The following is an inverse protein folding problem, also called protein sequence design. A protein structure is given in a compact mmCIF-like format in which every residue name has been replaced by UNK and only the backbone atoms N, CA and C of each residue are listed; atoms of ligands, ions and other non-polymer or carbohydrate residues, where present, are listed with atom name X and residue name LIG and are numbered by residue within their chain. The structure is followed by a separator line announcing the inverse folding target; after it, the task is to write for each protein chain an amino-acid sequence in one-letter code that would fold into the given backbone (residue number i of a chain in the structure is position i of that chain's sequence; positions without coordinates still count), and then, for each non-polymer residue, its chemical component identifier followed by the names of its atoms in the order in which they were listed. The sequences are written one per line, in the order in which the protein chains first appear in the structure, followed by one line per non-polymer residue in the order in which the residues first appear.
data_IF_867626003459
#
_entry.id   IF_867626003459
#
_cell.length_a   1.000
_cell.length_b   1.000
_cell.length_c   1.000
_cell.angle_alpha   90.00
_cell.angle_beta   90.00
_cell.angle_gamma   90.00
#
_symmetry.space_group_name_H-M   'P 1'
#
loop_
_entity.id
_entity.type
_entity.pdbx_description
1 polymer ?
#
# COMPACT_ATOMS: atom_id res chain seq x y z
N UNK A 1 5.86 -8.39 -7.30
CA UNK A 1 6.01 -7.56 -7.90
C UNK A 1 7.12 -5.88 -7.61
N UNK A 2 7.02 -5.23 -8.80
CA UNK A 2 8.58 -4.60 -8.18
C UNK A 2 7.66 -2.74 -8.50
N UNK A 3 8.36 -2.04 -7.20
CA UNK A 3 7.91 -0.76 -7.70
C UNK A 3 8.10 -0.29 -9.13
N UNK A 4 7.22 0.77 -9.93
CA UNK A 4 7.44 1.41 -10.90
C UNK A 4 7.64 2.66 -10.37
N UNK A 5 8.76 3.52 -11.30
CA UNK A 5 9.57 4.58 -11.16
C UNK A 5 8.46 6.22 -12.17
N UNK A 6 7.56 6.81 -11.35
CA UNK A 6 6.92 7.62 -12.21
C UNK A 6 7.04 9.12 -12.36
N UNK A 7 7.53 9.48 -13.66
CA UNK A 7 8.00 11.35 -13.28
C UNK A 7 6.85 12.14 -12.96
N UNK A 8 6.55 13.26 -12.26
CA UNK A 8 6.06 14.08 -11.51
C UNK A 8 5.90 15.79 -11.56
N UNK A 9 5.25 16.38 -12.45
CA UNK A 9 3.65 15.97 -12.89
C UNK A 9 3.84 15.33 -13.85
N UNK A 10 4.59 15.05 -14.93
CA UNK A 10 4.04 14.74 -16.54
C UNK A 10 3.57 13.17 -16.17
N UNK A 11 3.57 12.12 -15.43
CA UNK A 11 2.94 11.13 -15.34
C UNK A 11 1.64 10.65 -14.69
N UNK A 12 1.32 11.66 -14.68
CA UNK A 12 -0.13 11.34 -13.57
C UNK A 12 -1.17 10.85 -14.31
N UNK A 13 -1.11 10.46 -15.43
CA UNK A 13 -1.77 9.44 -16.24
C UNK A 13 -1.17 8.29 -15.74
N UNK A 14 -0.05 7.93 -16.48
CA UNK A 14 0.20 6.58 -15.36
C UNK A 14 0.06 6.48 -14.04
N UNK A 15 0.49 7.28 -13.04
CA UNK A 15 -0.01 6.96 -11.82
C UNK A 15 -1.45 6.47 -11.53
N UNK A 16 -1.70 7.01 -12.84
CA UNK A 16 -3.76 6.52 -12.24
C UNK A 16 -3.98 5.10 -12.55
N UNK A 17 -3.73 4.75 -13.72
CA UNK A 17 -3.28 3.61 -13.72
C UNK A 17 -2.90 2.85 -13.35
N UNK A 18 -1.61 2.89 -12.64
CA UNK A 18 -0.77 1.94 -11.35
C UNK A 18 -2.02 1.80 -10.47
N UNK A 19 -2.28 3.54 -9.87
CA UNK A 19 -3.39 3.16 -8.88
C UNK A 19 -4.32 2.15 -8.74
N UNK A 20 -4.83 2.30 -10.05
CA UNK A 20 -6.18 1.01 -10.49
C UNK A 20 -5.57 -0.68 -10.41
N UNK A 21 -4.30 -0.66 -10.67
CA UNK A 21 -3.98 -1.62 -10.72
C UNK A 21 -3.72 -2.43 -9.70
N UNK A 22 -3.56 -1.90 -8.52
CA UNK A 22 -2.86 -2.28 -7.03
C UNK A 22 -0.86 -1.67 -7.42
N UNK A 23 -0.51 -1.56 -8.18
CA UNK A 23 1.17 -1.56 -8.31
C UNK A 23 1.25 -0.41 -7.66
N UNK A 24 2.83 -0.60 -7.10
CA UNK A 24 3.36 -0.01 -6.01
C UNK A 24 4.10 0.97 -6.95
N UNK A 25 4.30 2.32 -6.52
CA UNK A 25 4.95 3.08 -7.45
C UNK A 25 5.62 3.99 -6.51
N UNK A 26 6.39 5.08 -7.15
CA UNK A 26 7.04 5.79 -6.49
C UNK A 26 7.59 7.43 -7.59
N UNK A 27 6.66 8.16 -6.51
CA UNK A 27 6.63 9.37 -7.65
C UNK A 27 7.83 10.10 -7.61
N UNK A 28 8.70 10.44 -8.47
CA UNK A 28 9.69 11.18 -9.09
C UNK A 28 9.77 12.81 -9.34
N UNK A 29 9.40 13.50 -8.16
CA UNK A 29 9.25 15.10 -7.84
C UNK A 29 10.24 15.83 -8.64
N UNK A 30 10.14 16.50 -10.04
CA UNK A 30 10.60 17.55 -10.36
C UNK A 30 10.70 18.28 -9.44
N UNK A 31 12.11 19.43 -9.59
CA UNK A 31 12.43 20.29 -8.92
C UNK A 31 11.27 21.61 -9.00
N UNK A 32 11.32 21.94 -7.82
CA UNK A 32 10.27 23.57 -8.02
C UNK A 32 8.65 22.87 -8.25
N UNK A 33 8.60 21.91 -8.19
CA UNK A 33 6.80 21.01 -8.22
C UNK A 33 6.17 20.86 -7.11
N UNK A 34 4.91 20.77 -6.86
CA UNK A 34 4.17 20.34 -5.59
C UNK A 34 4.79 18.99 -5.37
N UNK A 35 4.78 18.50 -4.01
CA UNK A 35 4.42 17.03 -3.87
C UNK A 35 2.94 16.81 -4.33
N UNK A 36 2.44 15.52 -4.29
CA UNK A 36 1.76 15.04 -4.92
C UNK A 36 1.05 14.60 -3.12
N UNK A 37 -0.17 14.61 -3.16
CA UNK A 37 -0.92 14.28 -2.47
C UNK A 37 -0.96 12.46 -2.32
N UNK A 38 -0.51 11.57 -1.32
CA UNK A 38 -0.27 10.42 -1.35
C UNK A 38 -1.45 9.93 -1.16
N UNK A 39 -2.60 8.79 -2.00
CA UNK A 39 -3.73 8.44 -1.77
C UNK A 39 -3.60 7.17 -1.21
N UNK A 40 -2.80 6.34 -1.41
CA UNK A 40 -2.32 5.15 -0.71
C UNK A 40 -1.24 4.70 -0.42
N UNK A 41 -1.22 2.91 0.57
CA UNK A 41 0.10 2.78 1.29
C UNK A 41 1.05 2.61 0.25
N UNK A 42 0.62 2.29 -1.14
CA UNK A 42 1.26 1.42 -2.35
C UNK A 42 2.24 2.90 -3.02
N UNK A 43 2.25 4.24 -2.30
CA UNK A 43 2.53 5.12 -3.74
C UNK A 43 3.71 6.03 -2.21
N UNK A 44 4.81 6.20 -2.74
CA UNK A 44 5.70 7.25 -2.24
C UNK A 44 6.26 8.55 -2.90
N UNK A 45 6.87 9.26 -2.83
CA UNK A 45 7.52 9.93 -3.33
C UNK A 45 8.52 10.61 -3.26
N UNK A 46 9.95 10.93 -3.68
CA UNK A 46 11.12 11.55 -3.96
C UNK A 46 11.32 12.59 -4.83
N UNK A 47 12.09 13.81 -4.27
CA UNK A 47 12.51 14.84 -5.03
C UNK A 47 13.93 14.52 -5.95
N UNK A 48 13.72 14.79 -7.33
CA UNK A 48 15.03 14.43 -7.86
C UNK A 48 15.70 15.90 -8.33
N UNK A 49 17.24 15.79 -8.15
CA UNK A 49 18.17 14.73 -7.93
C UNK A 49 18.11 14.20 -7.08
N UNK A 50 17.73 13.04 -6.46
CA UNK A 50 18.40 12.11 -5.14
C UNK A 50 19.64 11.46 -5.15
N UNK A 51 19.95 11.10 -3.94
CA UNK A 51 20.82 10.08 -3.82
C UNK A 51 20.22 8.79 -4.06
N UNK A 52 21.33 7.73 -4.42
CA UNK A 52 20.48 6.25 -4.58
C UNK A 52 20.46 5.88 -3.44
N UNK A 53 20.86 5.94 -2.47
CA UNK A 53 20.79 5.29 -1.31
C UNK A 53 19.16 5.67 -0.95
N UNK A 54 18.97 7.00 -0.83
CA UNK A 54 17.74 7.57 -0.33
C UNK A 54 16.78 6.54 -1.51
N UNK A 55 16.57 7.26 -2.91
CA UNK A 55 15.85 6.44 -3.62
C UNK A 55 15.59 4.51 -3.41
N UNK A 56 16.48 3.96 -2.89
CA UNK A 56 16.47 2.71 -2.34
C UNK A 56 16.10 2.11 -1.30
N UNK A 57 16.07 3.41 -0.60
CA UNK A 57 14.93 3.45 0.98
C UNK A 57 13.60 3.51 0.66
N UNK A 58 13.50 4.72 0.22
CA UNK A 58 12.09 4.23 -0.18
C UNK A 58 11.77 3.55 -1.40
N UNK A 59 12.21 2.65 -2.12
CA UNK A 59 11.88 1.57 -2.67
C UNK A 59 11.67 0.07 -1.94
N UNK A 60 12.29 0.34 -1.03
CA UNK A 60 12.55 -1.18 0.19
C UNK A 60 11.44 -0.75 0.86
N UNK A 61 10.72 0.19 0.64
CA UNK A 61 9.91 0.96 1.87
C UNK A 61 8.35 0.57 1.59
N UNK A 62 8.05 0.76 0.20
CA UNK A 62 7.24 0.28 -0.48
C UNK A 62 7.20 -1.17 -1.00
N UNK A 63 8.22 -1.80 -1.09
CA UNK A 63 8.27 -3.66 -0.76
C UNK A 63 7.68 -4.03 0.58
N UNK A 64 8.12 -3.18 1.37
CA UNK A 64 7.84 -4.03 2.61
C UNK A 64 6.16 -3.53 2.91
N UNK A 65 5.61 -2.80 2.20
CA UNK A 65 4.10 -2.72 2.55
C UNK A 65 3.38 -3.18 1.76
N UNK A 66 4.07 -3.79 0.66
CA UNK A 66 3.03 -4.89 -0.54
C UNK A 66 3.68 -6.29 0.63
N UNK A 67 4.55 -6.49 1.21
CA UNK A 67 4.60 -7.80 1.54
C UNK A 67 3.66 -8.10 3.09
N UNK A 68 3.53 -6.65 3.77
CA UNK A 68 2.18 -6.72 4.56
C UNK A 68 1.49 -6.88 4.46
N UNK A 69 1.03 -6.63 3.37
CA UNK A 69 -0.37 -6.46 2.81
C UNK A 69 -0.73 -8.35 2.49
N UNK A 70 -0.22 -9.00 2.93
CA UNK A 70 -0.34 -10.46 2.74
C UNK A 70 -2.27 -11.27 3.16
N UNK A 71 -2.36 -12.43 2.73
CA UNK A 71 -3.83 -12.67 2.40
C UNK A 71 -4.58 -12.55 3.96
N UNK A 72 -5.26 -10.99 4.46
CA UNK A 72 -5.64 -11.12 5.43
C UNK A 72 -6.58 -10.41 5.10
N UNK A 73 -7.02 -11.07 4.60
CA UNK A 73 -9.24 -10.99 4.60
C UNK A 73 -9.38 -11.23 5.93
N UNK A 74 -9.36 -10.88 7.04
CA UNK A 74 -10.23 -11.38 8.24
C UNK A 74 -11.15 -12.36 8.20
N UNK A 75 -10.67 -13.71 8.46
CA UNK A 75 -11.46 -15.07 8.09
C UNK A 75 -11.85 -15.28 9.56
N UNK A 76 -13.34 -15.53 9.68
CA UNK A 76 -14.01 -15.76 10.91
C UNK A 76 -14.19 -17.32 10.46
N UNK A 77 -13.65 -18.29 11.63
CA UNK A 77 -13.73 -19.72 11.27
C UNK A 77 -14.90 -20.13 12.29
N UNK A 78 -15.45 -21.60 12.00
CA UNK A 78 -16.50 -21.71 12.23
C UNK A 78 -16.80 -21.90 13.62
N UNK A 79 -15.89 -21.89 14.65
CA UNK A 79 -15.87 -21.48 16.08
C UNK A 79 -15.75 -20.18 16.36
N UNK A 80 -16.17 -19.01 15.49
CA UNK A 80 -16.40 -17.31 15.67
C UNK A 80 -14.41 -16.75 16.54
N UNK A 81 -13.81 -17.37 15.35
CA UNK A 81 -12.35 -16.75 15.82
C UNK A 81 -11.53 -16.35 14.51
N UNK A 82 -11.47 -14.83 14.81
CA UNK A 82 -10.60 -13.84 13.74
C UNK A 82 -9.47 -14.51 13.82
N UNK A 83 -9.16 -14.31 12.62
CA UNK A 83 -7.69 -14.68 11.99
C UNK A 83 -7.09 -13.95 11.85
N UNK A 84 -6.21 -12.92 11.84
CA UNK A 84 -4.95 -11.79 11.15
C UNK A 84 -3.53 -12.24 11.42
N UNK A 85 -2.94 -12.42 10.63
CA UNK A 85 -1.47 -12.02 9.93
C UNK A 85 -1.08 -13.35 11.60
N UNK A 86 -1.32 -14.03 11.61
CA UNK A 86 -0.66 -15.12 12.47
C UNK A 86 -1.17 -14.58 14.08
N UNK A 87 -2.15 -13.69 14.56
CA UNK A 87 -2.99 -13.65 15.55
C UNK A 87 -4.33 -14.29 15.40
N UNK A 88 -4.76 -14.56 16.76
CA UNK A 88 -6.19 -14.97 17.05
C UNK A 88 -7.01 -14.49 18.46
N UNK A 89 -7.89 -14.34 17.97
CA UNK A 89 -8.75 -13.66 18.57
C UNK A 89 -9.97 -13.82 19.01
N UNK A 90 -10.87 -14.69 20.07
CA UNK A 90 -12.33 -14.96 20.22
C UNK A 90 -13.25 -13.63 19.70
N UNK A 91 -13.86 -13.51 18.70
CA UNK A 91 -14.90 -12.49 18.81
C UNK A 91 -16.16 -13.15 19.56
N UNK A 92 -16.85 -12.37 20.80
CA UNK A 92 -17.78 -12.55 21.10
C UNK A 92 -19.49 -13.10 19.77
N UNK A 93 -20.18 -13.72 20.52
CA UNK A 93 -21.16 -14.06 19.33
C UNK A 93 -21.91 -12.89 18.86
N UNK A 94 -22.15 -11.90 19.36
CA UNK A 94 -22.70 -10.74 18.83
C UNK A 94 -21.81 -9.99 17.65
N UNK A 95 -20.54 -9.92 18.10
CA UNK A 95 -19.39 -9.39 16.59
C UNK A 95 -19.34 -9.89 15.59
N UNK A 96 -19.71 -11.15 15.80
CA UNK A 96 -19.18 -12.60 14.67
C UNK A 96 -20.59 -12.07 13.98
N UNK A 97 -22.03 -12.25 14.56
CA UNK A 97 -23.25 -11.68 13.85
C UNK A 97 -22.88 -10.86 12.60
N UNK A 98 -22.62 -9.35 13.42
CA UNK A 98 -22.20 -8.04 12.53
C UNK A 98 -21.53 -7.98 11.60
N UNK A 99 -20.55 -9.01 11.67
CA UNK A 99 -19.24 -9.10 10.38
C UNK A 99 -19.81 -9.94 9.19
N UNK A 100 -20.82 -10.58 9.32
CA UNK A 100 -21.24 -11.51 8.30
C UNK A 100 -22.70 -10.73 7.72
N UNK A 101 -23.05 -9.80 7.94
CA UNK A 101 -24.13 -8.88 7.51
C UNK A 101 -23.54 -7.50 6.92
N UNK A 102 -22.84 -7.37 6.47
CA UNK A 102 -21.99 -6.37 5.76
C UNK A 102 -21.02 -6.92 4.25
#
# INVERSE_FOLDING_TARGET
MEVVLVRWPSGEAERTDLAASGVPRLLLVENGEAPPAVGDDLEDWIRVPAGDADLHARIAGLERRLRSRGPGVPAIDDDGVLRVQGGWVPLPPVEARLTGAL
#
